data_IF_821844055302
#
_entry.id   IF_821844055302
#
_cell.length_a   1.000
_cell.length_b   1.000
_cell.length_c   1.000
_cell.angle_alpha   90.00
_cell.angle_beta   90.00
_cell.angle_gamma   90.00
#
_symmetry.space_group_name_H-M   'P 1'
#
loop_
_entity.id
_entity.type
_entity.pdbx_description
1 polymer ?
#
# COMPACT_ATOMS: atom_id res chain seq x y z
N UNK A 1 -17.05 -36.27 -62.39
CA UNK A 1 -17.08 -36.32 -60.91
C UNK A 1 -15.99 -36.02 -59.91
N UNK A 2 -16.03 -35.07 -59.10
CA UNK A 2 -14.84 -34.72 -58.42
C UNK A 2 -15.30 -34.73 -56.81
N UNK A 3 -15.18 -36.09 -55.93
CA UNK A 3 -15.35 -35.52 -55.08
C UNK A 3 -14.28 -34.28 -54.04
N UNK A 4 -14.60 -33.52 -53.39
CA UNK A 4 -13.71 -32.60 -52.94
C UNK A 4 -13.73 -33.18 -51.64
N UNK A 5 -12.84 -33.27 -50.20
CA UNK A 5 -12.69 -33.83 -49.09
C UNK A 5 -13.50 -32.13 -48.34
N UNK A 6 -13.87 -32.83 -47.31
CA UNK A 6 -15.22 -32.47 -45.85
C UNK A 6 -13.76 -32.31 -44.82
N UNK A 7 -12.60 -31.96 -44.93
CA UNK A 7 -11.65 -32.80 -43.70
C UNK A 7 -10.80 -31.08 -43.21
N UNK A 8 -11.61 -29.21 -43.20
CA UNK A 8 -10.92 -28.65 -42.99
C UNK A 8 -11.14 -27.63 -42.22
N UNK A 9 -12.64 -28.29 -40.84
CA UNK A 9 -13.00 -27.39 -40.55
C UNK A 9 -13.35 -27.76 -39.26
N UNK A 10 -12.49 -28.18 -38.14
CA UNK A 10 -12.21 -28.98 -37.14
C UNK A 10 -10.69 -28.30 -36.04
N UNK A 11 -9.99 -27.13 -36.64
CA UNK A 11 -9.30 -26.93 -36.03
C UNK A 11 -9.60 -25.13 -35.32
N UNK A 12 -10.58 -24.29 -35.67
CA UNK A 12 -10.48 -23.32 -34.63
C UNK A 12 -11.79 -23.27 -33.16
N UNK A 13 -11.66 -24.20 -33.11
CA UNK A 13 -12.02 -23.81 -31.36
C UNK A 13 -11.26 -24.16 -29.83
N UNK A 14 -10.12 -24.14 -29.90
CA UNK A 14 -9.42 -24.13 -28.92
C UNK A 14 -8.38 -23.38 -28.31
N UNK A 15 -8.53 -22.03 -28.93
CA UNK A 15 -7.84 -20.70 -28.51
C UNK A 15 -8.91 -20.33 -27.35
N UNK A 16 -8.19 -21.36 -25.97
CA UNK A 16 -8.86 -21.25 -24.59
C UNK A 16 -8.06 -19.65 -24.41
N UNK A 17 -8.81 -19.14 -23.66
CA UNK A 17 -8.16 -17.91 -23.13
C UNK A 17 -7.64 -18.12 -22.31
N UNK A 18 -5.79 -18.43 -22.44
CA UNK A 18 -4.71 -18.82 -21.06
C UNK A 18 -4.61 -17.31 -20.23
N UNK A 19 -5.40 -16.91 -19.53
CA UNK A 19 -5.46 -15.86 -18.58
C UNK A 19 -4.12 -15.73 -17.70
N UNK A 20 -2.83 -14.94 -18.30
CA UNK A 20 -1.89 -14.93 -17.59
C UNK A 20 -2.05 -14.61 -15.85
N UNK A 21 -1.81 -15.93 -15.24
CA UNK A 21 -1.77 -16.41 -14.06
C UNK A 21 -0.86 -15.25 -13.11
N UNK A 22 0.04 -14.28 -13.64
CA UNK A 22 0.54 -12.94 -12.90
C UNK A 22 -0.38 -11.95 -12.46
N UNK A 23 -1.73 -11.66 -12.43
CA UNK A 23 -2.62 -11.36 -12.03
C UNK A 23 -3.11 -11.66 -10.34
N UNK A 24 -3.13 -12.94 -10.69
CA UNK A 24 -3.25 -13.44 -8.99
C UNK A 24 -2.32 -13.29 -7.97
N UNK A 25 -0.83 -13.40 -8.65
CA UNK A 25 0.27 -13.33 -7.49
C UNK A 25 0.47 -11.84 -7.28
N UNK A 26 -0.49 -10.83 -8.13
CA UNK A 26 0.19 -9.32 -7.29
C UNK A 26 -0.81 -9.16 -6.88
N UNK A 27 -2.22 -9.56 -7.21
CA UNK A 27 -3.43 -9.35 -5.60
C UNK A 27 -3.27 -9.76 -4.57
N UNK A 28 -2.03 -10.98 -4.09
CA UNK A 28 -2.05 -11.53 -2.79
C UNK A 28 -0.94 -10.40 -2.41
N UNK A 29 -0.52 -9.29 -2.72
CA UNK A 29 0.87 -8.80 -1.89
C UNK A 29 0.01 -7.29 -1.30
N UNK A 30 -1.16 -7.05 -2.08
CA UNK A 30 -1.30 -5.50 -1.96
C UNK A 30 -1.90 -5.83 0.18
N UNK A 31 -1.31 -4.85 0.28
CA UNK A 31 -2.03 -4.38 2.01
C UNK A 31 -3.49 -3.67 1.84
N UNK A 32 -4.37 -4.66 1.66
CA UNK A 32 -5.94 -4.14 1.48
C UNK A 32 -6.21 -3.17 3.19
N UNK A 33 -7.07 -2.44 3.26
CA UNK A 33 -7.50 -1.96 4.57
C UNK A 33 -8.46 -3.72 5.16
N UNK A 34 -9.66 -4.27 4.73
CA UNK A 34 -10.26 -5.24 4.62
C UNK A 34 -9.57 -6.44 4.71
N UNK A 35 -10.13 -7.11 5.73
CA UNK A 35 -9.72 -8.45 5.93
C UNK A 35 -10.66 -9.58 4.92
N UNK A 36 -10.03 -10.05 4.06
CA UNK A 36 -11.10 -10.76 3.13
C UNK A 36 -10.74 -11.94 3.43
N UNK A 37 -9.94 -13.04 4.10
CA UNK A 37 -8.79 -14.04 4.50
C UNK A 37 -8.04 -14.38 2.78
N UNK A 38 -7.97 -13.34 2.33
CA UNK A 38 -6.89 -12.49 0.90
C UNK A 38 -5.52 -12.86 1.87
N UNK A 39 -4.62 -13.55 0.46
CA UNK A 39 -3.00 -13.17 1.16
C UNK A 39 -2.61 -11.75 0.95
N UNK A 40 -3.43 -10.48 0.44
CA UNK A 40 -3.06 -9.23 0.87
C UNK A 40 -3.38 -8.75 2.18
N UNK A 41 -4.56 -9.19 3.09
CA UNK A 41 -4.28 -9.01 4.36
C UNK A 41 -3.53 -9.34 5.46
N UNK A 42 -2.56 -10.42 4.75
CA UNK A 42 -1.74 -11.40 5.43
C UNK A 42 -0.48 -10.17 5.90
N UNK A 43 -0.36 -8.98 5.06
CA UNK A 43 0.44 -8.25 4.73
C UNK A 43 0.60 -6.92 5.89
N UNK A 44 -0.80 -6.51 6.03
CA UNK A 44 -0.86 -5.81 7.12
C UNK A 44 -0.90 -6.29 8.50
N UNK A 45 -1.19 -7.33 8.56
CA UNK A 45 -0.68 -8.45 10.19
C UNK A 45 0.72 -8.53 9.83
N UNK A 46 1.22 -8.52 8.78
CA UNK A 46 2.89 -8.92 9.13
C UNK A 46 3.34 -7.55 9.56
N UNK A 47 3.37 -5.95 8.78
CA UNK A 47 3.33 -4.71 9.34
C UNK A 47 2.83 -4.68 10.87
N UNK A 48 1.81 -5.31 11.38
CA UNK A 48 1.40 -5.15 12.76
C UNK A 48 2.20 -6.05 14.00
N UNK A 49 3.03 -6.95 13.14
CA UNK A 49 3.99 -7.58 13.84
C UNK A 49 5.36 -7.40 13.78
N UNK A 50 5.59 -6.25 12.88
CA UNK A 50 6.96 -6.08 12.40
C UNK A 50 6.97 -4.15 13.18
N UNK A 51 6.17 -4.05 13.95
CA UNK A 51 5.93 -2.13 14.67
C UNK A 51 4.90 -2.39 15.48
N UNK A 52 5.16 -3.82 16.71
CA UNK A 52 4.16 -4.03 17.79
C UNK A 52 3.32 -2.38 18.53
N UNK A 53 4.15 -1.80 18.56
CA UNK A 53 3.84 -0.55 19.16
C UNK A 53 2.56 0.46 18.53
N UNK A 54 2.82 0.24 17.07
CA UNK A 54 1.56 0.97 15.99
C UNK A 54 0.59 0.69 16.89
N UNK A 55 -0.30 2.11 16.66
CA UNK A 55 -1.73 1.69 16.75
C UNK A 55 -2.56 1.67 15.94
N UNK A 56 -1.89 2.37 14.89
CA UNK A 56 -2.48 2.42 13.74
C UNK A 56 -1.47 1.72 12.01
N UNK A 57 -2.25 1.42 11.24
CA UNK A 57 -1.76 0.49 10.21
C UNK A 57 -2.23 1.02 8.80
N UNK A 58 -1.00 1.42 7.97
CA UNK A 58 -1.53 1.76 6.36
C UNK A 58 -2.41 0.54 5.63
N UNK A 59 -3.05 1.17 5.02
CA UNK A 59 -3.51 0.08 3.93
C UNK A 59 -4.17 1.27 3.20
N UNK A 60 -4.44 0.12 1.83
CA UNK A 60 -4.95 0.66 0.35
C UNK A 60 -6.61 0.21 0.65
N UNK A 61 -7.56 1.34 0.59
CA UNK A 61 -8.76 1.27 0.28
C UNK A 61 -8.59 0.79 -1.51
N UNK A 62 -8.55 1.52 -2.15
CA UNK A 62 -8.68 1.35 -3.80
C UNK A 62 -7.79 1.65 -4.28
N UNK A 63 -6.48 1.45 -5.54
CA UNK A 63 -6.05 2.09 -6.27
C UNK A 63 -6.18 2.45 -7.60
N UNK A 64 -6.18 3.86 -7.85
CA UNK A 64 -6.63 4.72 -8.77
C UNK A 64 -5.98 4.14 -10.17
N UNK A 65 -7.13 4.12 -11.41
CA UNK A 65 -6.32 3.75 -12.80
C UNK A 65 -4.67 3.64 -12.79
N UNK A 66 -3.70 3.40 -13.11
CA UNK A 66 -2.29 3.02 -13.46
C UNK A 66 -1.79 3.34 -12.72
N UNK A 67 -2.19 3.18 -11.10
CA UNK A 67 -1.35 2.56 -10.15
C UNK A 67 -1.21 1.20 -9.59
N UNK A 68 0.10 0.60 -9.30
CA UNK A 68 0.51 -0.66 -8.81
C UNK A 68 1.26 -1.23 -7.65
N UNK A 69 1.02 -1.92 -7.16
CA UNK A 69 1.79 -2.13 -5.60
C UNK A 69 2.85 -2.97 -6.52
N UNK A 70 4.16 -2.69 -5.88
CA UNK A 70 5.60 -2.73 -6.86
C UNK A 70 6.00 -3.80 -5.56
N UNK A 71 7.05 -3.33 -4.55
CA UNK A 71 7.98 -3.65 -3.97
C UNK A 71 6.79 -3.64 -2.46
N UNK A 72 7.50 -4.64 -1.32
CA UNK A 72 6.83 -4.82 0.00
C UNK A 72 7.90 -5.78 0.79
N UNK A 73 7.72 -4.97 1.88
CA UNK A 73 9.21 -5.16 2.72
C UNK A 73 8.71 -5.27 4.30
N UNK A 74 9.10 -5.95 4.80
CA UNK A 74 9.29 -6.13 6.63
C UNK A 74 10.32 -6.46 7.61
N UNK A 75 10.52 -5.99 8.12
CA UNK A 75 11.53 -6.43 9.16
C UNK A 75 10.94 -6.33 10.63
N UNK A 76 11.89 -6.14 11.76
CA UNK A 76 11.54 -5.57 13.08
C UNK A 76 11.91 -4.36 12.96
N UNK A 77 10.87 -3.51 13.47
CA UNK A 77 11.08 -1.84 13.64
C UNK A 77 10.83 -1.02 12.09
N UNK A 78 10.30 -1.88 11.15
CA UNK A 78 9.98 -1.41 9.83
C UNK A 78 9.15 -2.09 8.83
N UNK A 79 8.01 -1.55 8.46
CA UNK A 79 7.33 -2.36 7.10
C UNK A 79 7.20 -1.08 6.06
N UNK A 80 7.44 -1.33 4.72
CA UNK A 80 7.37 -0.46 3.69
C UNK A 80 6.24 -1.24 2.75
N UNK A 81 5.41 -0.59 1.81
CA UNK A 81 5.36 -1.00 0.35
C UNK A 81 5.44 0.04 -0.71
N UNK A 82 5.60 -0.15 -1.51
CA UNK A 82 5.66 0.84 -2.52
C UNK A 82 4.62 1.19 -4.02
N UNK A 83 4.47 1.84 -4.46
CA UNK A 83 3.39 2.04 -5.79
C UNK A 83 3.71 3.09 -6.94
N UNK A 84 4.17 1.74 -7.88
CA UNK A 84 4.45 2.38 -8.85
C UNK A 84 3.49 3.33 -9.70
N UNK A 85 3.20 4.33 -10.35
CA UNK A 85 2.62 4.95 -11.67
C UNK A 85 2.74 5.04 -13.00
N UNK A 86 1.80 4.75 -13.94
CA UNK A 86 2.12 4.87 -15.20
C UNK A 86 2.34 5.98 -15.90
N UNK A 87 1.75 7.02 -14.83
CA UNK A 87 2.49 8.82 -15.25
C UNK A 87 3.78 9.45 -14.43
N UNK A 88 4.07 8.80 -13.95
CA UNK A 88 5.17 9.30 -12.76
C UNK A 88 6.17 8.59 -12.24
N UNK A 89 6.24 7.20 -12.66
CA UNK A 89 7.30 6.24 -12.89
C UNK A 89 7.40 4.87 -11.66
N UNK A 90 8.50 4.18 -11.64
CA UNK A 90 8.50 3.52 -10.71
C UNK A 90 8.55 3.97 -9.54
N UNK A 91 7.71 3.66 -8.45
CA UNK A 91 8.64 3.67 -6.44
C UNK A 91 7.96 5.56 -6.52
N UNK A 92 6.46 5.57 -6.95
CA UNK A 92 6.48 7.10 -7.38
C UNK A 92 5.90 7.19 -5.91
N UNK A 93 5.45 6.18 -5.13
CA UNK A 93 5.11 6.51 -3.60
C UNK A 93 5.48 5.24 -3.00
N UNK A 94 6.29 5.33 -1.61
CA UNK A 94 7.24 4.99 -0.89
C UNK A 94 6.23 5.14 0.49
N UNK A 95 5.31 3.87 1.03
CA UNK A 95 4.71 3.90 2.17
C UNK A 95 5.27 3.19 3.27
N UNK A 96 5.89 4.08 4.23
CA UNK A 96 6.89 3.38 5.64
C UNK A 96 6.41 3.76 6.96
N UNK A 97 6.20 1.95 7.25
CA UNK A 97 5.35 2.53 8.85
C UNK A 97 7.02 1.76 9.72
N UNK A 98 6.94 3.02 10.76
CA UNK A 98 8.09 2.56 11.56
C UNK A 98 7.54 3.44 13.05
N UNK A 99 8.16 2.64 13.91
CA UNK A 99 8.07 3.29 15.54
C UNK A 99 7.79 4.79 15.67
N UNK A 100 8.45 5.36 15.19
CA UNK A 100 9.20 6.94 15.09
C UNK A 100 9.43 7.72 13.91
N UNK A 101 8.71 8.81 13.64
CA UNK A 101 9.42 9.65 12.54
C UNK A 101 10.08 10.40 12.69
N UNK A 102 11.64 10.32 11.65
CA UNK A 102 12.94 11.32 11.97
C UNK A 102 12.10 12.78 11.11
N UNK A 103 11.01 13.69 11.64
CA UNK A 103 10.53 14.83 11.71
C UNK A 103 11.56 16.19 11.97
N UNK A 104 13.12 15.43 12.42
CA UNK A 104 14.11 17.00 11.94
C UNK A 104 14.61 17.06 10.81
N UNK A 105 15.07 18.23 10.74
CA UNK A 105 15.04 18.86 9.87
C UNK A 105 14.35 20.50 9.13
N UNK A 106 15.03 21.33 8.44
CA UNK A 106 14.23 22.08 7.91
C UNK A 106 13.50 22.04 6.93
N UNK A 107 12.23 23.13 7.34
CA UNK A 107 11.17 22.68 6.29
C UNK A 107 9.37 21.58 6.68
N UNK A 108 9.96 21.19 7.39
CA UNK A 108 8.32 20.50 8.08
C UNK A 108 7.34 21.16 9.00
N UNK A 109 6.63 21.56 7.82
CA UNK A 109 5.26 21.64 8.45
C UNK A 109 4.16 21.23 8.70
N UNK A 110 3.46 21.29 10.44
CA UNK A 110 2.32 20.60 10.69
C UNK A 110 1.09 21.10 9.86
N UNK A 111 0.40 20.32 9.37
CA UNK A 111 -0.90 20.28 8.65
C UNK A 111 -1.70 19.68 9.23
N UNK A 112 -3.87 20.44 9.24
CA UNK A 112 -4.36 19.93 9.66
C UNK A 112 -4.32 17.86 9.21
N UNK A 113 -4.43 17.22 10.15
CA UNK A 113 -4.58 15.74 9.83
C UNK A 113 -6.27 15.54 9.39
N UNK A 114 -5.91 15.09 8.31
CA UNK A 114 -7.50 14.07 7.15
C UNK A 114 -7.86 12.66 7.78
N UNK A 115 -6.41 12.10 8.69
CA UNK A 115 -7.00 10.79 9.34
C UNK A 115 -7.05 11.29 10.63
N UNK A 116 -8.36 10.64 11.49
CA UNK A 116 -8.72 10.25 12.50
C UNK A 116 -7.22 10.13 13.71
N UNK A 117 -6.77 10.34 14.69
CA UNK A 117 -6.05 9.90 16.06
C UNK A 117 -4.62 10.24 15.62
N UNK A 118 -4.30 11.15 14.46
CA UNK A 118 -2.90 11.20 13.52
C UNK A 118 -2.61 12.76 13.91
N UNK A 119 -1.39 13.13 13.74
CA UNK A 119 -0.71 14.33 13.48
C UNK A 119 -0.33 14.24 12.53
N UNK A 120 -0.46 15.12 11.17
CA UNK A 120 0.05 15.06 10.24
C UNK A 120 0.75 16.53 9.94
N UNK A 121 2.43 15.85 9.03
CA UNK A 121 3.19 16.81 8.62
C UNK A 121 3.37 16.48 7.48
N UNK A 122 4.00 17.80 6.58
CA UNK A 122 4.35 17.53 5.77
C UNK A 122 5.64 18.27 5.17
N UNK A 123 6.89 17.54 4.69
CA UNK A 123 8.53 18.10 4.27
C UNK A 123 7.70 18.17 2.42
N UNK A 124 8.14 19.47 1.86
CA UNK A 124 8.32 19.59 0.53
C UNK A 124 9.87 19.24 0.13
N UNK A 125 10.40 18.31 -0.53
CA UNK A 125 11.56 18.18 -0.99
C UNK A 125 11.82 19.08 -2.30
N UNK A 126 12.31 18.76 -3.12
CA UNK A 126 12.42 18.89 -4.63
C UNK A 126 11.27 19.23 -5.64
N UNK A 127 11.06 20.53 -5.90
CA UNK A 127 10.63 20.37 -7.16
C UNK A 127 11.26 21.00 -8.40
N UNK A 128 11.76 20.59 -9.08
CA UNK A 128 12.86 20.52 -10.71
C UNK A 128 11.48 20.34 -11.34
N UNK A 129 11.00 22.04 -12.15
CA UNK A 129 9.98 22.07 -13.18
C UNK A 129 10.70 21.08 -14.76
N UNK A 130 9.57 20.46 -15.12
CA UNK A 130 10.14 19.26 -15.96
C UNK A 130 10.90 18.28 -16.01
N UNK A 131 11.15 18.24 -14.80
CA UNK A 131 12.51 16.88 -14.16
C UNK A 131 12.01 16.30 -13.37
N UNK A 132 11.21 16.19 -12.20
CA UNK A 132 11.19 16.31 -11.10
C UNK A 132 10.02 16.24 -9.72
N UNK A 133 9.77 15.63 -8.96
CA UNK A 133 9.07 16.44 -7.58
C UNK A 133 9.33 15.17 -6.72
N UNK A 134 10.14 15.88 -5.33
CA UNK A 134 9.95 14.85 -4.20
C UNK A 134 9.12 15.61 -3.11
N UNK A 135 9.23 14.95 -1.89
CA UNK A 135 8.18 15.15 -1.28
C UNK A 135 7.93 13.96 0.14
N UNK A 136 7.78 14.44 1.09
CA UNK A 136 6.69 13.85 2.14
C UNK A 136 5.96 13.83 3.19
N UNK A 137 4.68 13.08 3.36
CA UNK A 137 3.81 13.50 4.34
C UNK A 137 3.74 12.34 5.41
N UNK A 138 3.86 12.87 6.71
CA UNK A 138 4.01 12.21 7.78
C UNK A 138 2.50 12.17 8.59
N UNK A 139 2.51 11.00 9.16
CA UNK A 139 0.83 10.74 9.83
C UNK A 139 1.98 10.02 11.21
N UNK A 140 1.59 10.79 12.43
CA UNK A 140 2.17 10.43 13.61
C UNK A 140 0.76 9.95 14.34
N UNK A 141 1.26 9.24 15.15
CA UNK A 141 -0.03 8.53 16.20
C UNK A 141 0.65 8.07 16.95
N UNK A 142 -0.16 7.38 17.99
CA UNK A 142 0.67 6.20 19.35
C UNK A 142 1.41 5.29 18.62
N UNK A 143 2.60 5.39 19.41
CA UNK A 143 3.24 4.09 19.22
C UNK A 143 4.17 4.20 17.83
N UNK A 144 3.75 4.87 16.30
CA UNK A 144 3.84 4.71 15.59
C UNK A 144 3.98 6.36 14.99
N UNK A 145 4.65 6.01 13.39
CA UNK A 145 4.36 7.02 12.37
C UNK A 145 4.36 6.39 11.17
N UNK A 146 3.59 6.51 10.18
CA UNK A 146 3.84 6.40 8.59
C UNK A 146 4.24 7.30 8.20
N UNK A 147 4.87 7.65 6.95
CA UNK A 147 5.85 8.01 6.02
C UNK A 147 5.19 8.06 4.45
N UNK A 148 4.48 9.05 3.76
CA UNK A 148 3.83 8.70 2.30
C UNK A 148 5.75 9.39 1.70
N UNK A 149 6.32 8.45 1.35
CA UNK A 149 7.17 9.23 0.21
C UNK A 149 7.28 9.81 -0.92
N UNK A 150 7.05 10.90 -1.36
CA UNK A 150 6.86 11.20 -2.66
C UNK A 150 8.15 11.41 -4.36
N UNK A 151 8.11 10.70 -4.93
CA UNK A 151 8.97 10.55 -5.50
C UNK A 151 8.36 10.51 -7.18
N UNK A 152 8.71 11.42 -8.23
CA UNK A 152 7.95 11.87 -8.96
C UNK A 152 8.64 12.14 -10.37
N UNK A 153 8.86 11.26 -11.46
CA UNK A 153 10.20 11.70 -12.53
C UNK A 153 9.55 13.15 -13.19
N UNK A 154 7.79 13.51 -12.88
CA UNK A 154 7.27 14.97 -13.26
C UNK A 154 6.69 15.57 -12.14
N UNK A 155 6.85 17.10 -12.78
CA UNK A 155 6.22 17.92 -11.49
C UNK A 155 4.97 18.71 -12.21
N UNK A 156 4.77 18.02 -12.81
CA UNK A 156 3.25 18.66 -13.80
C UNK A 156 2.46 17.46 -12.84
N UNK A 157 1.09 18.14 -12.72
CA UNK A 157 0.13 17.35 -12.54
C UNK A 157 0.43 16.68 -10.97
N UNK A 158 1.11 17.36 -10.07
CA UNK A 158 1.93 16.40 -8.66
C UNK A 158 0.77 16.66 -7.73
N UNK A 159 0.14 17.82 -7.87
CA UNK A 159 -1.05 18.07 -6.72
C UNK A 159 -2.35 17.03 -6.99
N UNK A 160 -2.12 16.94 -7.98
CA UNK A 160 -4.18 16.23 -8.59
C UNK A 160 -2.91 14.63 -8.39
N UNK A 161 -1.81 14.05 -8.42
CA UNK A 161 -1.61 12.56 -8.43
C UNK A 161 -1.29 12.47 -6.88
N UNK A 162 -0.89 13.67 -5.97
CA UNK A 162 -0.76 13.51 -4.55
C UNK A 162 -2.34 13.05 -3.92
N UNK A 163 -2.92 14.15 -4.63
CA UNK A 163 -4.82 14.08 -3.93
C UNK A 163 -5.30 12.52 -4.66
N UNK A 164 -5.13 11.82 -5.94
CA UNK A 164 -5.64 10.59 -6.25
C UNK A 164 -5.00 9.14 -5.29
N UNK A 165 -3.56 9.60 -5.11
CA UNK A 165 -3.10 8.13 -4.42
C UNK A 165 -3.28 8.25 -2.59
N UNK A 166 -3.45 9.82 -2.17
CA UNK A 166 -3.56 9.99 -0.78
C UNK A 166 -5.22 9.29 -0.91
N UNK A 167 -6.01 10.15 -1.34
CA UNK A 167 -7.45 9.05 -1.16
C UNK A 167 -7.69 7.59 -1.41
N UNK A 168 -6.30 7.21 -1.60
CA UNK A 168 -6.56 5.42 -1.77
C UNK A 168 -6.05 5.09 -0.88
N UNK A 169 -5.14 5.76 0.53
CA UNK A 169 -4.46 5.47 1.35
C UNK A 169 -5.46 5.74 2.42
N UNK A 170 -5.14 4.81 3.66
CA UNK A 170 -5.87 4.89 4.90
C UNK A 170 -5.62 3.87 5.82
N UNK A 171 -5.95 4.05 6.73
CA UNK A 171 -5.84 3.35 8.33
C UNK A 171 -6.78 2.55 8.34
N UNK A 172 -6.05 1.23 9.57
CA UNK A 172 -6.81 0.61 9.87
C UNK A 172 -6.53 0.77 11.63
N UNK A 173 -6.84 0.92 12.47
CA UNK A 173 -6.67 0.82 13.71
C UNK A 173 -6.12 -0.80 14.10
N UNK A 174 -4.98 -0.93 14.86
CA UNK A 174 -4.33 -1.78 15.56
C UNK A 174 -5.60 -2.92 16.07
N UNK A 175 -6.44 -2.30 16.97
CA UNK A 175 -7.75 -2.60 17.30
C UNK A 175 -8.23 -4.03 16.40
N UNK A 176 -9.04 -2.70 15.67
CA UNK A 176 -9.99 -3.37 14.29
C UNK A 176 -9.43 -4.41 13.68
N UNK A 177 -8.29 -4.63 13.27
CA UNK A 177 -7.49 -5.26 12.49
C UNK A 177 -7.13 -6.39 13.41
N UNK A 178 -7.34 -6.71 14.53
CA UNK A 178 -7.14 -8.07 15.90
C UNK A 178 -8.63 -8.21 15.60
N UNK A 179 -9.88 -7.32 16.00
CA UNK A 179 -11.42 -7.84 15.49
C UNK A 179 -11.40 -8.58 14.53
N UNK A 180 -10.77 -8.47 13.22
CA UNK A 180 -11.06 -8.72 11.92
C UNK A 180 -10.32 -9.95 12.01
N UNK A 181 -9.21 -10.19 12.46
CA UNK A 181 -8.10 -11.85 12.71
C UNK A 181 -9.49 -12.29 13.45
N UNK A 182 -9.39 -12.04 14.95
CA UNK A 182 -10.38 -12.74 15.57
C UNK A 182 -11.47 -13.62 14.89
N UNK A 183 -12.30 -12.61 14.04
CA UNK A 183 -13.27 -13.20 13.74
C UNK A 183 -13.18 -14.00 12.31
N UNK A 184 -12.16 -13.76 11.79
CA UNK A 184 -11.60 -14.74 10.53
C UNK A 184 -10.89 -15.86 11.04
N UNK A 185 -10.76 -16.23 12.20
CA UNK A 185 -10.02 -17.74 12.43
C UNK A 185 -10.40 -17.78 13.20
N UNK A 186 -11.86 -17.41 14.34
CA UNK A 186 -12.69 -18.50 14.97
C UNK A 186 -11.82 -18.14 16.35
N UNK A 187 -11.55 -16.82 16.73
CA UNK A 187 -10.69 -16.73 18.00
C UNK A 187 -9.21 -17.63 18.00
N UNK A 188 -9.22 -18.37 16.54
CA UNK A 188 -7.69 -19.19 17.04
C UNK A 188 -6.37 -18.37 16.82
N UNK A 189 -5.84 -17.18 16.16
CA UNK A 189 -5.20 -16.26 15.83
C UNK A 189 -5.61 -14.69 16.63
N UNK A 190 -5.07 -14.39 17.21
CA UNK A 190 -4.79 -12.91 17.70
C UNK A 190 -3.54 -11.93 17.16
N UNK A 191 -3.88 -10.51 17.32
CA UNK A 191 -2.66 -9.94 17.51
C UNK A 191 -2.74 -9.39 18.87
N UNK A 192 -1.50 -8.85 19.00
CA UNK A 192 -1.01 -8.29 20.73
C UNK A 192 -1.98 -6.71 20.45
N UNK A 193 -2.25 -6.38 21.52
CA UNK A 193 -2.36 -4.93 21.95
C UNK A 193 -1.10 -4.38 21.78
N UNK A 194 -1.05 -2.89 21.46
CA UNK A 194 -0.18 -1.92 21.36
C UNK A 194 0.56 -1.40 22.59
N UNK A 195 0.02 -1.85 23.83
CA UNK A 195 0.69 -1.65 25.14
C UNK A 195 1.22 -3.16 25.75
N UNK A 196 1.51 -3.98 24.68
CA UNK A 196 1.86 -5.21 25.49
C UNK A 196 3.14 -5.47 24.65
N UNK A 197 3.39 -4.80 23.72
CA UNK A 197 4.40 -4.93 22.60
C UNK A 197 5.97 -3.85 23.53
N UNK A 198 5.43 -3.13 24.20
CA UNK A 198 6.89 -2.14 25.14
C UNK A 198 7.16 -3.14 26.17
N UNK A 199 7.03 -4.48 26.68
CA UNK A 199 7.09 -4.55 27.60
C UNK A 199 8.31 -6.16 27.45
N UNK A 200 8.59 -6.62 26.16
CA UNK A 200 9.63 -7.55 25.51
C UNK A 200 10.96 -7.26 25.21
#
# INVERSE_FOLDING_TARGET
MRRLPLLALACLLLAGCVQPATSELARSRQPYCEYRGDPGTKFVVLMAQAVPSASQLPCIELLPAGWTVSDVFVRNGRARFALNSDRVGMHAVQVVLEPTCQLGGAKVTRVPSDEPGTRRFERIGEVRPGIGFTGTRFYVFQGGCVSYQFQFNSSEERAQLIGEVTLSLSFVTRDAMRGLIREATHGRADLDTSTDAGSR
#
